data_IF_623959536037
#
_entry.id   IF_623959536037
#
_cell.length_a   1.000
_cell.length_b   1.000
_cell.length_c   1.000
_cell.angle_alpha   90.00
_cell.angle_beta   90.00
_cell.angle_gamma   90.00
#
_symmetry.space_group_name_H-M   'P 1'
#
loop_
_entity.id
_entity.type
_entity.pdbx_description
1 polymer ?
#
# COMPACT_ATOMS: atom_id res chain seq x y z
N UNK A 1 17.85 5.09 7.16
CA UNK A 1 16.95 5.01 6.66
C UNK A 1 16.25 3.83 6.91
N UNK A 2 17.31 2.74 7.08
CA UNK A 2 17.01 1.20 7.29
C UNK A 2 15.42 1.21 7.94
N UNK A 3 15.23 1.48 9.27
CA UNK A 3 14.04 1.04 9.78
C UNK A 3 12.57 1.88 9.06
N UNK A 4 12.71 2.73 8.61
CA UNK A 4 11.88 3.77 7.57
C UNK A 4 11.27 3.16 6.52
N UNK A 5 12.06 2.10 6.17
CA UNK A 5 11.59 1.64 4.66
C UNK A 5 10.85 -0.15 4.98
N UNK A 6 11.19 -0.60 6.23
CA UNK A 6 10.66 -1.48 6.55
C UNK A 6 9.10 -1.77 7.79
N UNK A 7 9.50 -0.28 8.34
CA UNK A 7 8.35 0.43 8.90
C UNK A 7 7.10 0.57 7.81
N UNK A 8 7.50 1.23 6.83
CA UNK A 8 6.40 1.49 5.44
C UNK A 8 6.00 -0.10 5.30
N UNK A 9 7.11 -0.77 4.90
CA UNK A 9 6.81 -2.26 4.20
C UNK A 9 5.69 -2.96 5.25
N UNK A 10 6.13 -2.76 6.53
CA UNK A 10 4.88 -3.56 7.69
C UNK A 10 3.40 -3.27 7.41
N UNK A 11 3.19 -1.48 7.31
CA UNK A 11 2.55 -0.67 7.48
C UNK A 11 1.85 -0.97 5.81
N UNK A 12 2.11 -1.13 4.57
CA UNK A 12 1.80 -1.38 3.43
C UNK A 12 1.05 -2.82 3.38
N UNK A 13 1.85 -3.62 4.27
CA UNK A 13 1.35 -4.98 4.34
C UNK A 13 0.10 -5.04 5.40
N UNK A 14 -0.28 -4.55 6.22
CA UNK A 14 -1.11 -4.60 7.14
C UNK A 14 -2.00 -3.87 6.15
N UNK A 15 -2.30 -2.62 5.94
CA UNK A 15 -3.44 -1.80 5.88
C UNK A 15 -3.68 -2.46 3.88
N UNK A 16 -3.23 -3.37 3.07
CA UNK A 16 -3.20 -3.79 1.93
C UNK A 16 -3.43 -5.10 1.76
N UNK A 17 -3.03 -5.80 1.89
CA UNK A 17 -2.90 -7.54 1.65
C UNK A 17 -2.97 -7.63 2.52
N UNK A 18 -2.70 -7.65 4.07
CA UNK A 18 -3.89 -8.26 5.32
C UNK A 18 -5.14 -7.74 5.65
N UNK A 19 -5.23 -6.44 5.21
CA UNK A 19 -6.72 -6.02 5.33
C UNK A 19 -8.03 -6.74 4.73
N UNK A 20 -8.00 -7.99 4.92
CA UNK A 20 -8.99 -8.86 4.36
C UNK A 20 -10.33 -8.30 4.35
N UNK A 21 -11.10 -8.38 3.46
CA UNK A 21 -13.20 -8.15 3.51
C UNK A 21 -13.41 -8.56 4.78
N UNK A 22 -12.92 -10.03 5.51
CA UNK A 22 -13.48 -10.33 6.80
C UNK A 22 -12.74 -9.00 8.09
N UNK A 23 -11.45 -8.78 7.80
CA UNK A 23 -10.99 -7.73 9.08
C UNK A 23 -12.02 -6.66 8.80
N UNK A 24 -12.55 -5.88 7.04
CA UNK A 24 -12.84 -4.61 6.95
C UNK A 24 -14.24 -4.65 7.62
N UNK A 25 -14.84 -5.91 7.22
CA UNK A 25 -16.30 -5.91 7.98
C UNK A 25 -16.24 -5.99 9.05
N UNK A 26 -15.03 -5.82 9.48
CA UNK A 26 -14.82 -6.02 11.36
C UNK A 26 -14.91 -4.97 11.91
N UNK A 27 -14.27 -4.19 11.22
CA UNK A 27 -13.87 -2.55 10.97
C UNK A 27 -14.82 -1.55 10.82
N UNK A 28 -16.18 -1.95 10.08
CA UNK A 28 -17.28 -1.35 9.82
C UNK A 28 -18.23 -1.78 10.84
N UNK A 29 -18.17 -2.87 11.38
CA UNK A 29 -19.24 -3.35 12.48
C UNK A 29 -19.23 -2.71 13.83
N UNK A 30 -17.76 -2.99 14.44
CA UNK A 30 -17.91 -3.06 15.65
C UNK A 30 -16.41 -1.97 15.91
N UNK A 31 -16.61 -1.05 16.80
CA UNK A 31 -16.02 0.16 17.33
C UNK A 31 -14.38 -0.11 17.38
N UNK A 32 -14.68 -1.15 18.49
CA UNK A 32 -13.15 -2.12 18.50
C UNK A 32 -12.34 -3.08 17.23
N UNK A 33 -13.13 -3.00 16.46
CA UNK A 33 -12.98 -3.79 14.78
C UNK A 33 -11.33 -2.65 14.44
N UNK A 34 -11.54 -1.71 14.43
CA UNK A 34 -10.27 -0.52 14.51
C UNK A 34 -8.80 -1.06 15.01
N UNK A 35 -9.44 -1.91 16.09
CA UNK A 35 -7.64 -2.20 17.05
C UNK A 35 -7.49 -3.58 16.78
N UNK A 36 -8.67 -4.56 16.17
CA UNK A 36 -7.68 -5.51 15.83
C UNK A 36 -7.11 -5.15 14.27
N UNK A 37 -7.60 -4.59 13.58
CA UNK A 37 -7.25 -4.19 12.42
C UNK A 37 -5.26 -3.38 12.71
N UNK A 38 -5.37 -2.21 13.54
CA UNK A 38 -4.26 -1.32 13.73
C UNK A 38 -3.36 -2.51 14.64
N UNK A 39 -3.77 -3.57 15.37
CA UNK A 39 -2.69 -4.91 15.97
C UNK A 39 -1.83 -5.15 14.89
N UNK A 40 -2.66 -5.78 13.59
CA UNK A 40 -1.94 -6.32 12.83
C UNK A 40 -0.72 -5.48 12.45
N UNK A 41 -0.70 -4.20 12.33
CA UNK A 41 -0.05 -3.02 11.87
C UNK A 41 0.85 -2.95 12.93
N UNK A 42 0.52 -2.85 13.86
CA UNK A 42 1.60 -2.74 15.14
C UNK A 42 2.29 -4.50 15.36
N UNK A 43 1.83 -5.46 15.58
CA UNK A 43 2.38 -6.55 15.14
C UNK A 43 3.86 -6.72 14.39
N UNK A 44 2.98 -5.97 12.88
CA UNK A 44 3.98 -5.99 11.49
C UNK A 44 5.28 -4.85 12.05
N UNK A 45 4.58 -3.77 12.69
CA UNK A 45 6.11 -3.13 12.78
C UNK A 45 7.06 -3.42 14.14
N UNK A 46 6.65 -4.47 15.04
CA UNK A 46 7.16 -4.90 16.02
C UNK A 46 8.08 -6.12 15.15
N UNK A 47 7.44 -6.84 14.66
CA UNK A 47 8.44 -8.15 13.96
C UNK A 47 9.18 -7.53 12.66
N UNK A 48 8.79 -6.01 11.96
CA UNK A 48 9.91 -5.96 11.24
C UNK A 48 10.90 -4.79 11.36
N UNK A 49 10.85 -4.29 12.93
CA UNK A 49 11.84 -3.53 13.51
C UNK A 49 13.01 -4.23 14.12
N UNK A 50 12.45 -5.79 14.42
CA UNK A 50 13.88 -6.88 14.66
C UNK A 50 14.51 -6.97 15.65
N UNK A 51 15.61 -6.55 15.14
CA UNK A 51 16.81 -6.21 16.02
C UNK A 51 16.75 -4.78 16.87
N UNK A 52 16.17 -4.09 16.65
CA UNK A 52 16.06 -2.34 16.89
C UNK A 52 15.26 -2.69 18.14
N UNK A 53 14.37 -3.21 18.78
CA UNK A 53 13.78 -3.49 19.64
C UNK A 53 14.35 -3.48 21.03
N UNK A 54 16.00 -3.30 20.94
CA UNK A 54 16.79 -3.59 21.95
C UNK A 54 16.97 -2.10 22.50
N UNK A 55 16.33 -1.49 21.72
CA UNK A 55 16.15 0.10 21.95
C UNK A 55 15.20 0.42 22.99
N UNK A 56 14.94 0.97 23.57
CA UNK A 56 13.71 1.69 24.14
C UNK A 56 12.68 2.42 23.23
N UNK A 57 13.52 3.69 22.93
CA UNK A 57 12.94 4.51 22.00
C UNK A 57 12.45 4.03 20.43
N UNK A 58 12.77 2.90 20.12
CA UNK A 58 11.95 2.39 19.26
C UNK A 58 11.36 1.70 19.63
N UNK A 59 10.96 1.01 20.74
CA UNK A 59 9.66 0.41 21.47
C UNK A 59 8.63 0.95 21.78
N UNK A 60 8.67 2.40 22.17
CA UNK A 60 8.24 3.55 22.55
C UNK A 60 7.87 3.85 21.29
N UNK A 61 8.51 4.28 20.38
CA UNK A 61 8.11 4.98 19.55
C UNK A 61 6.87 3.86 18.62
N UNK A 62 7.15 2.54 18.76
CA UNK A 62 6.06 1.31 17.80
C UNK A 62 5.05 1.43 18.62
N UNK A 63 5.03 1.66 19.87
CA UNK A 63 3.75 1.63 20.28
C UNK A 63 3.07 2.94 20.16
N UNK A 64 3.60 3.73 20.15
CA UNK A 64 2.99 5.46 19.80
C UNK A 64 2.19 5.21 18.53
N UNK A 65 3.52 4.62 17.45
CA UNK A 65 2.66 4.52 15.87
C UNK A 65 1.26 3.75 15.68
N UNK A 66 1.33 2.60 16.76
CA UNK A 66 0.43 1.67 16.91
C UNK A 66 -0.85 2.25 17.34
N UNK A 67 -0.97 3.07 18.21
CA UNK A 67 -1.61 3.80 19.32
C UNK A 67 -2.18 4.86 17.97
N UNK A 68 -1.24 5.72 17.52
CA UNK A 68 -1.65 6.56 16.57
C UNK A 68 -2.46 6.20 15.23
N UNK A 69 -2.14 4.89 14.56
CA UNK A 69 -2.68 3.73 13.39
C UNK A 69 -4.27 3.98 14.23
N UNK A 70 -4.81 3.30 14.71
CA UNK A 70 -6.14 2.88 16.21
C UNK A 70 -6.82 4.71 15.87
N UNK A 71 -5.99 5.83 16.01
CA UNK A 71 -6.81 7.14 16.55
C UNK A 71 -6.76 7.79 15.07
N UNK A 72 -6.35 7.69 14.09
CA UNK A 72 -6.53 7.99 12.37
C UNK A 72 -7.26 7.01 11.51
N UNK A 73 -7.22 5.67 11.72
CA UNK A 73 -8.32 4.81 11.10
C UNK A 73 -9.97 5.56 12.24
N UNK A 74 -10.08 5.49 13.33
CA UNK A 74 -11.14 5.44 13.83
C UNK A 74 -11.45 7.27 13.27
N UNK A 75 -10.75 8.13 13.86
CA UNK A 75 -11.07 9.71 12.74
C UNK A 75 -11.53 9.52 11.44
N UNK A 76 -11.10 8.73 10.89
CA UNK A 76 -11.52 8.54 9.13
C UNK A 76 -12.48 8.10 8.88
N UNK A 77 -12.68 6.66 9.77
CA UNK A 77 -13.95 6.09 10.05
C UNK A 77 -15.35 7.18 10.31
N UNK A 78 -15.09 7.79 10.71
CA UNK A 78 -16.08 8.82 11.59
C UNK A 78 -16.64 10.10 10.86
N UNK A 79 -15.54 10.36 9.86
CA UNK A 79 -15.62 11.37 8.84
C UNK A 79 -16.55 10.86 7.84
N UNK A 80 -15.99 9.43 7.00
CA UNK A 80 -16.30 8.79 5.90
C UNK A 80 -18.25 8.53 6.01
N UNK A 81 -18.03 7.92 7.58
CA UNK A 81 -19.93 7.86 7.36
C UNK A 81 -20.41 9.40 7.89
N UNK A 82 -19.92 9.88 8.23
CA UNK A 82 -20.46 11.17 8.73
C UNK A 82 -20.89 12.09 6.69
N UNK A 83 -20.12 11.55 5.92
CA UNK A 83 -19.49 11.98 4.06
C UNK A 83 -19.97 10.64 3.66
N UNK A 84 -21.37 9.73 4.03
CA UNK A 84 -21.43 8.64 3.22
C UNK A 84 -20.35 8.05 2.04
N UNK A 85 -19.47 8.49 1.71
CA UNK A 85 -18.42 8.20 0.73
C UNK A 85 -16.95 7.95 1.31
N UNK A 86 -16.35 7.65 0.33
CA UNK A 86 -14.85 7.66 0.52
C UNK A 86 -14.34 8.59 -0.27
N UNK A 87 -13.59 9.51 0.56
CA UNK A 87 -12.95 10.52 -0.65
C UNK A 87 -11.47 10.00 -0.84
N UNK A 88 -11.03 10.40 -2.08
CA UNK A 88 -9.74 10.53 -2.61
C UNK A 88 -9.01 11.26 -1.74
N UNK A 89 -9.22 12.44 -1.08
CA UNK A 89 -8.57 13.97 -0.86
C UNK A 89 -8.17 13.37 0.99
N UNK A 90 -9.22 12.08 1.42
CA UNK A 90 -9.16 11.51 2.98
C UNK A 90 -8.34 10.27 2.79
N UNK A 91 -8.15 9.63 1.59
CA UNK A 91 -7.49 8.40 1.29
C UNK A 91 -6.00 8.88 1.47
N UNK A 92 -5.95 10.13 0.61
CA UNK A 92 -4.40 10.67 0.23
C UNK A 92 -3.89 11.34 1.63
N UNK A 93 -4.72 11.94 2.33
CA UNK A 93 -4.53 12.08 3.37
C UNK A 93 -4.08 11.59 4.84
N UNK A 94 -4.67 10.42 4.68
CA UNK A 94 -4.66 9.44 5.59
C UNK A 94 -3.32 8.21 5.16
N UNK A 95 -3.14 8.48 3.72
CA UNK A 95 -1.59 7.92 3.59
C UNK A 95 -0.51 8.31 4.60
N UNK A 96 -0.87 9.92 3.92
CA UNK A 96 0.48 10.78 3.88
C UNK A 96 0.81 10.72 5.62
N UNK A 97 -0.49 11.11 6.45
CA UNK A 97 -0.31 10.91 7.92
C UNK A 97 0.70 9.57 8.55
N UNK A 98 0.14 8.69 8.47
CA UNK A 98 0.80 7.54 8.41
C UNK A 98 2.25 7.21 7.68
N UNK A 99 3.00 7.80 6.70
CA UNK A 99 4.51 7.85 6.36
C UNK A 99 4.72 9.03 7.00
N UNK A 100 4.02 9.99 7.63
CA UNK A 100 4.90 11.19 8.16
C UNK A 100 5.26 11.11 9.59
N UNK A 101 4.29 9.63 10.37
CA UNK A 101 4.19 9.38 11.35
C UNK A 101 5.51 8.40 11.84
N UNK A 102 5.66 7.78 10.71
CA UNK A 102 6.25 6.24 10.03
C UNK A 102 7.96 7.33 10.27
N UNK A 103 8.37 8.20 9.05
CA UNK A 103 9.37 8.91 9.55
C UNK A 103 9.59 9.35 10.46
N UNK A 104 9.17 10.31 11.15
CA UNK A 104 8.80 10.78 12.26
C UNK A 104 9.04 10.06 13.19
N UNK A 105 8.84 8.52 13.75
CA UNK A 105 9.39 7.95 14.53
C UNK A 105 10.76 6.94 14.35
N UNK A 106 11.26 6.78 13.13
CA UNK A 106 12.47 6.28 11.77
C UNK A 106 13.69 7.33 12.51
N UNK A 107 13.02 8.89 12.52
CA UNK A 107 14.10 10.33 13.22
C UNK A 107 14.40 10.09 14.62
N UNK A 108 13.31 9.74 15.47
CA UNK A 108 13.42 9.83 16.45
C UNK A 108 14.52 9.21 16.98
N UNK A 109 14.00 7.79 16.80
CA UNK A 109 15.07 6.88 17.02
C UNK A 109 16.23 6.57 16.90
N UNK A 110 16.53 7.34 15.79
CA UNK A 110 17.71 7.39 14.60
C UNK A 110 18.48 6.15 15.34
N UNK A 111 18.41 4.97 15.43
CA UNK A 111 19.55 3.75 16.03
C UNK A 111 20.99 3.90 15.15
N UNK A 112 21.47 3.87 16.06
CA UNK A 112 23.24 4.13 15.44
C UNK A 112 22.89 2.68 14.80
N UNK A 113 23.56 2.29 13.87
CA UNK A 113 24.20 1.25 12.91
C UNK A 113 22.57 0.57 12.40
N UNK A 114 23.43 -0.03 11.25
CA UNK A 114 22.55 -1.63 10.08
C UNK A 114 22.47 -2.68 11.21
N UNK A 115 22.06 -3.08 12.06
CA UNK A 115 22.32 -4.20 12.42
C UNK A 115 21.11 -5.62 11.76
N UNK A 116 22.22 -5.98 10.53
CA UNK A 116 21.26 -6.70 9.78
C UNK A 116 20.97 -8.26 10.71
N UNK A 117 19.44 -8.69 10.34
CA UNK A 117 18.92 -9.94 10.84
C UNK A 117 19.76 -10.57 10.36
N UNK A 118 20.60 -11.76 11.09
CA UNK A 118 21.18 -13.02 10.85
C UNK A 118 19.78 -14.26 11.01
N UNK A 119 18.87 -14.19 10.18
CA UNK A 119 17.77 -15.67 9.89
C UNK A 119 18.23 -16.23 9.12
N UNK A 120 18.32 -17.43 8.23
CA UNK A 120 18.86 -18.01 7.62
C UNK A 120 17.93 -17.97 6.45
N UNK A 121 18.04 -17.66 5.01
CA UNK A 121 17.16 -17.61 4.11
C UNK A 121 16.75 -15.92 3.85
N UNK A 122 16.08 -16.10 4.39
CA UNK A 122 15.17 -14.77 4.47
C UNK A 122 15.87 -13.21 4.82
N UNK A 123 16.98 -13.44 5.66
CA UNK A 123 17.69 -12.04 5.88
C UNK A 123 18.19 -11.98 4.61
N UNK A 124 18.61 -12.23 3.78
CA UNK A 124 19.16 -11.56 2.72
C UNK A 124 18.33 -10.69 1.84
N UNK A 125 16.74 -11.08 2.14
CA UNK A 125 15.94 -10.06 1.35
C UNK A 125 15.26 -8.62 2.26
N UNK A 126 15.45 -9.60 3.51
CA UNK A 126 15.05 -8.45 4.37
C UNK A 126 16.23 -6.97 4.54
N UNK A 127 17.48 -7.25 4.51
CA UNK A 127 18.30 -6.86 5.04
C UNK A 127 18.32 -6.02 3.65
N UNK A 128 17.85 -6.39 2.25
CA UNK A 128 18.17 -5.46 0.94
C UNK A 128 16.98 -4.30 1.14
N UNK A 129 17.76 -2.93 0.98
CA UNK A 129 16.28 -2.13 1.38
C UNK A 129 15.97 -1.76 -0.08
N UNK A 130 16.98 -2.03 -1.27
CA UNK A 130 16.11 -2.18 -2.35
C UNK A 130 15.21 -3.48 -3.05
N UNK A 131 15.24 -4.36 -2.11
CA UNK A 131 14.00 -5.56 -2.65
C UNK A 131 12.85 -4.95 -1.27
N UNK A 132 13.41 -4.47 -0.14
CA UNK A 132 12.24 -3.56 0.27
C UNK A 132 11.34 -2.77 -0.07
N UNK A 133 12.38 -1.65 -1.03
CA UNK A 133 11.48 -0.54 -2.01
C UNK A 133 10.77 -1.26 -3.42
N UNK A 134 11.32 -2.02 -3.40
CA UNK A 134 10.73 -2.54 -4.90
C UNK A 134 9.05 -3.29 -4.27
N UNK A 135 9.41 -4.53 -3.19
CA UNK A 135 8.09 -4.98 -3.07
C UNK A 135 7.13 -3.82 -2.59
N UNK A 136 7.62 -2.64 -1.35
CA UNK A 136 6.70 -1.99 -1.49
C UNK A 136 6.05 -0.97 -2.51
N UNK A 137 7.08 -0.66 -3.41
CA UNK A 137 5.89 -0.55 -4.58
C UNK A 137 5.31 -1.50 -5.58
N UNK A 138 5.16 -2.65 -5.78
CA UNK A 138 4.39 -3.38 -5.99
C UNK A 138 3.38 -3.69 -4.93
N UNK A 139 2.98 -3.83 -3.66
CA UNK A 139 2.03 -3.78 -3.21
C UNK A 139 1.04 -2.29 -3.10
N UNK A 140 1.65 -1.05 -3.73
CA UNK A 140 1.24 0.30 -3.95
C UNK A 140 0.66 -0.01 -5.59
N UNK A 141 1.33 -0.41 -6.38
CA UNK A 141 0.98 -0.93 -7.54
C UNK A 141 -0.40 -1.68 -7.51
N UNK A 142 -0.18 -2.54 -6.72
CA UNK A 142 -1.51 -3.43 -6.93
C UNK A 142 -2.93 -3.19 -6.14
N UNK A 143 -2.62 -2.90 -4.74
CA UNK A 143 -3.67 -2.79 -4.26
C UNK A 143 -3.86 -1.12 -3.74
N UNK A 144 -2.40 -0.12 -3.39
CA UNK A 144 -2.86 1.36 -3.60
C UNK A 144 -3.14 1.58 -4.39
N UNK A 145 -3.15 1.31 -5.84
CA UNK A 145 -4.00 1.49 -7.30
C UNK A 145 -5.61 1.37 -6.83
N UNK A 146 -5.31 0.25 -6.64
CA UNK A 146 -7.12 -0.30 -6.74
C UNK A 146 -8.00 0.50 -5.63
N UNK A 147 -6.98 0.88 -4.77
CA UNK A 147 -8.10 1.62 -3.34
C UNK A 147 -8.26 3.28 -4.04
N UNK A 148 -7.41 3.84 -4.47
CA UNK A 148 -7.42 4.78 -5.04
C UNK A 148 -7.81 5.34 -5.88
N UNK A 149 -8.23 4.26 -7.03
CA UNK A 149 -8.97 4.39 -7.81
C UNK A 149 -10.84 3.98 -7.26
N UNK A 150 -10.86 3.22 -6.72
CA UNK A 150 -12.47 3.17 -5.54
C UNK A 150 -12.64 4.36 -5.27
N UNK A 151 -11.47 5.03 -4.62
CA UNK A 151 -11.93 6.41 -4.12
C UNK A 151 -12.01 7.88 -4.81
N UNK A 152 -11.32 7.85 -5.66
CA UNK A 152 -11.17 9.01 -7.15
C UNK A 152 -13.23 8.39 -7.62
N UNK A 153 -13.56 7.12 -7.96
CA UNK A 153 -14.80 6.94 -8.06
C UNK A 153 -15.51 7.85 -7.80
N UNK A 154 -15.79 7.17 -5.96
CA UNK A 154 -16.58 7.56 -5.05
C UNK A 154 -16.54 9.20 -4.64
N UNK A 155 -15.35 10.07 -4.61
CA UNK A 155 -15.18 11.23 -5.11
C UNK A 155 -16.06 12.13 -6.40
N UNK A 156 -15.72 11.38 -7.56
CA UNK A 156 -16.67 12.23 -8.44
C UNK A 156 -18.22 11.30 -9.00
N UNK A 157 -18.72 10.73 -8.08
CA UNK A 157 -19.84 10.30 -7.79
C UNK A 157 -20.30 9.32 -8.71
N UNK A 158 -19.22 8.42 -9.30
CA UNK A 158 -19.32 7.28 -10.16
C UNK A 158 -19.91 6.06 -8.82
N UNK A 159 -20.57 5.27 -9.51
CA UNK A 159 -20.71 4.17 -8.83
C UNK A 159 -19.31 3.29 -8.64
N UNK A 160 -19.06 3.18 -7.39
CA UNK A 160 -17.35 2.75 -6.85
C UNK A 160 -17.72 1.62 -5.89
N UNK A 161 -17.26 0.25 -6.40
CA UNK A 161 -17.53 -0.97 -6.24
C UNK A 161 -16.14 -1.88 -6.16
N UNK A 162 -15.51 -2.67 -5.52
CA UNK A 162 -14.34 -3.48 -5.30
C UNK A 162 -14.23 -4.48 -6.24
N UNK A 163 -13.21 -4.81 -6.71
CA UNK A 163 -13.68 -6.01 -7.76
C UNK A 163 -13.59 -7.12 -7.35
N UNK A 164 -13.79 -8.03 -8.02
CA UNK A 164 -14.33 -9.50 -7.44
C UNK A 164 -12.74 -10.14 -7.71
N UNK A 165 -12.84 -11.09 -7.21
CA UNK A 165 -11.40 -11.69 -6.73
C UNK A 165 -10.66 -12.19 -8.01
N UNK A 166 -11.50 -12.69 -9.16
CA UNK A 166 -11.26 -12.89 -11.07
C UNK A 166 -10.51 -11.74 -11.26
N UNK A 167 -10.94 -10.61 -11.04
CA UNK A 167 -11.00 -9.28 -11.63
C UNK A 167 -10.11 -8.54 -10.89
N UNK A 168 -9.60 -8.87 -9.97
CA UNK A 168 -8.64 -8.37 -8.61
C UNK A 168 -7.44 -9.16 -8.95
N UNK A 169 -6.98 -10.40 -9.47
CA UNK A 169 -6.14 -11.02 -10.48
C UNK A 169 -5.45 -10.69 -11.79
N UNK A 170 -6.34 -10.33 -12.42
CA UNK A 170 -6.16 -9.50 -13.94
C UNK A 170 -5.58 -8.20 -13.85
N UNK A 171 -6.10 -7.44 -12.66
CA UNK A 171 -5.66 -6.31 -12.44
C UNK A 171 -4.31 -6.11 -11.71
N UNK A 172 -4.08 -6.86 -10.97
CA UNK A 172 -2.64 -6.94 -10.20
C UNK A 172 -2.01 -7.48 -11.30
N UNK A 173 -1.98 -8.38 -12.42
CA UNK A 173 -1.04 -9.35 -13.61
C UNK A 173 -0.84 -7.71 -14.12
N UNK A 174 -1.41 -7.24 -14.46
CA UNK A 174 -1.42 -5.85 -15.56
C UNK A 174 -0.98 -4.61 -14.84
N UNK A 175 -1.01 -4.34 -13.70
CA UNK A 175 -0.32 -3.53 -13.10
C UNK A 175 1.14 -3.90 -12.82
N UNK A 176 1.20 -4.94 -12.05
CA UNK A 176 2.65 -5.45 -11.84
C UNK A 176 3.34 -6.04 -13.16
N UNK A 177 3.01 -6.13 -14.30
CA UNK A 177 3.80 -6.45 -15.51
C UNK A 177 3.52 -4.80 -16.31
N UNK A 178 3.18 -3.91 -15.93
CA UNK A 178 3.35 -2.11 -16.23
C UNK A 178 4.32 -1.61 -15.17
N UNK A 179 4.61 -2.19 -14.14
CA UNK A 179 5.83 -1.59 -13.28
C UNK A 179 6.77 -2.47 -13.81
N UNK A 180 6.67 -3.36 -14.26
CA UNK A 180 8.06 -4.57 -14.31
C UNK A 180 8.78 -3.72 -15.82
N UNK A 181 7.43 -3.60 -16.92
CA UNK A 181 8.10 -3.41 -17.96
C UNK A 181 9.18 -1.52 -18.02
N UNK A 182 7.88 -0.89 -17.07
CA UNK A 182 8.56 0.55 -16.48
C UNK A 182 9.89 0.49 -15.90
N UNK A 183 10.05 -0.28 -15.25
CA UNK A 183 11.32 -0.42 -14.20
C UNK A 183 12.42 -0.78 -15.18
N UNK A 184 12.39 -2.02 -16.29
CA UNK A 184 13.37 -2.65 -17.42
C UNK A 184 13.10 -1.05 -18.28
N UNK A 185 12.30 -0.27 -18.54
CA UNK A 185 12.77 0.77 -19.28
C UNK A 185 12.50 0.12 -21.06
N UNK A 186 13.41 1.37 -21.61
CA UNK A 186 14.08 1.09 -23.27
C UNK A 186 12.73 0.41 -24.41
N UNK A 187 13.00 -0.39 -24.62
CA UNK A 187 12.15 -1.22 -25.47
C UNK A 187 10.85 -1.82 -24.73
N UNK A 188 11.06 -2.02 -23.74
CA UNK A 188 10.21 -3.04 -22.84
C UNK A 188 8.55 -1.98 -22.72
N UNK A 189 8.81 -0.50 -22.94
CA UNK A 189 7.54 0.48 -22.92
C UNK A 189 6.73 0.16 -23.99
N UNK A 190 7.05 -0.60 -25.20
CA UNK A 190 6.40 -0.95 -26.18
C UNK A 190 5.59 -1.91 -26.09
N UNK A 191 6.04 -2.76 -24.57
CA UNK A 191 5.24 -4.01 -24.18
C UNK A 191 4.06 -3.49 -23.77
N UNK A 192 3.70 -2.55 -23.10
CA UNK A 192 2.68 -1.62 -22.11
C UNK A 192 1.30 -2.21 -22.48
N UNK A 193 0.98 -1.77 -24.01
CA UNK A 193 -0.54 -1.82 -24.69
C UNK A 193 -0.85 -3.24 -24.43
N UNK A 194 0.22 -4.04 -24.48
CA UNK A 194 -0.64 -5.80 -24.57
C UNK A 194 -0.83 -6.24 -23.50
N UNK A 195 -0.17 -5.51 -22.48
CA UNK A 195 -0.27 -5.89 -21.22
C UNK A 195 -1.77 -5.47 -20.55
N UNK A 196 -2.22 -4.08 -21.16
CA UNK A 196 -3.85 -3.84 -20.68
C UNK A 196 -4.60 -4.17 -21.73
N UNK A 197 -4.16 -5.11 -23.11
CA UNK A 197 -5.37 -5.62 -23.67
C UNK A 197 -6.25 -6.68 -22.65
N UNK A 198 -6.25 -7.86 -21.74
CA UNK A 198 -6.88 -8.18 -21.11
C UNK A 198 -7.85 -7.87 -20.80
N UNK A 199 -7.41 -6.30 -20.15
CA UNK A 199 -9.01 -5.42 -19.01
C UNK A 199 -9.27 -4.45 -20.56
N UNK A 200 -8.86 -4.33 -21.56
CA UNK A 200 -9.88 -3.57 -22.27
C UNK A 200 -10.60 -4.58 -23.22
N UNK A 201 -10.37 -5.75 -23.54
CA UNK A 201 -11.29 -6.90 -23.60
C UNK A 201 -12.32 -6.78 -22.66
N UNK A 202 -11.84 -7.08 -21.43
CA UNK A 202 -12.88 -7.51 -20.13
C UNK A 202 -14.23 -6.06 -20.45
N UNK A 203 -13.19 -5.02 -20.55
CA UNK A 203 -14.13 -3.34 -20.62
C UNK A 203 -15.10 -3.36 -21.76
N UNK A 204 -15.21 -4.23 -22.54
CA UNK A 204 -15.79 -4.27 -24.14
C UNK A 204 -16.99 -5.18 -23.58
N UNK A 205 -17.10 -6.08 -22.94
CA UNK A 205 -17.78 -6.92 -22.48
C UNK A 205 -18.68 -7.07 -21.69
N UNK A 206 -18.20 -5.51 -20.78
CA UNK A 206 -18.79 -5.45 -18.89
C UNK A 206 -19.00 -3.78 -19.55
N UNK A 207 -20.15 -3.38 -18.72
CA UNK A 207 -20.81 -1.61 -18.90
C UNK A 207 -19.42 -0.52 -19.49
N UNK A 208 -19.42 -0.43 -20.56
CA UNK A 208 -18.05 0.46 -21.09
C UNK A 208 -17.83 1.89 -20.61
N UNK A 209 -18.51 2.19 -20.05
CA UNK A 209 -18.61 4.10 -19.67
C UNK A 209 -17.35 3.55 -18.72
N UNK A 210 -17.70 2.96 -17.21
CA UNK A 210 -17.03 3.37 -15.90
C UNK A 210 -15.77 2.58 -15.83
N UNK A 211 -15.24 1.47 -17.24
CA UNK A 211 -14.10 1.04 -17.46
C UNK A 211 -12.88 1.78 -17.90
N UNK A 212 -13.08 2.39 -18.85
CA UNK A 212 -12.02 2.97 -19.71
C UNK A 212 -11.02 4.16 -18.36
N UNK A 213 -12.02 4.66 -17.85
CA UNK A 213 -11.58 5.76 -16.30
C UNK A 213 -10.39 4.44 -15.94
N UNK A 214 -10.91 3.89 -15.16
CA UNK A 214 -10.11 2.42 -14.72
C UNK A 214 -8.77 2.24 -15.10
N UNK A 215 -8.53 1.45 -16.61
CA UNK A 215 -7.69 1.23 -17.42
C UNK A 215 -6.75 2.46 -17.19
N UNK A 216 -7.20 3.50 -17.76
CA UNK A 216 -6.44 5.23 -17.61
C UNK A 216 -5.68 5.23 -16.49
N UNK A 217 -6.16 5.28 -15.36
CA UNK A 217 -5.82 5.41 -14.46
C UNK A 217 -4.70 4.48 -14.01
N UNK A 218 -5.09 2.85 -13.89
CA UNK A 218 -4.02 2.07 -13.76
C UNK A 218 -2.57 2.39 -14.63
N UNK A 219 -3.12 2.35 -15.30
CA UNK A 219 -1.97 2.93 -16.52
C UNK A 219 -0.84 3.66 -16.20
N UNK A 220 -1.71 5.46 -15.77
CA UNK A 220 -1.08 5.93 -15.14
C UNK A 220 0.18 5.82 -13.95
N UNK A 221 -1.14 5.65 -13.38
CA UNK A 221 -0.45 5.20 -11.85
C UNK A 221 0.49 4.15 -12.13
N UNK A 222 0.40 3.17 -12.65
CA UNK A 222 1.40 1.89 -12.54
C UNK A 222 2.49 2.41 -13.22
N UNK A 223 2.62 2.93 -14.30
CA UNK A 223 4.11 3.93 -15.26
C UNK A 223 4.67 4.89 -14.31
N UNK A 224 4.09 5.64 -13.35
CA UNK A 224 4.49 6.62 -12.98
C UNK A 224 5.48 5.89 -11.36
N UNK A 225 4.92 4.62 -10.90
CA UNK A 225 5.42 3.90 -10.09
C UNK A 225 6.64 3.35 -10.29
N UNK A 226 6.71 2.72 -11.65
CA UNK A 226 7.47 1.85 -12.14
C UNK A 226 8.69 2.87 -13.01
N UNK A 227 8.46 4.07 -13.36
CA UNK A 227 9.60 5.08 -13.45
C UNK A 227 9.71 5.64 -12.23
N UNK A 228 9.62 5.88 -10.57
CA UNK A 228 10.34 5.97 -9.38
C UNK A 228 10.82 4.88 -9.22
N UNK A 229 10.30 3.86 -9.08
CA UNK A 229 11.02 2.27 -9.13
C UNK A 229 12.92 2.57 -9.94
N UNK A 230 12.69 2.58 -11.02
CA UNK A 230 13.52 2.47 -12.06
C UNK A 230 14.66 3.40 -11.53
N UNK A 231 14.64 4.50 -11.38
CA UNK A 231 15.26 5.71 -10.35
C UNK A 231 16.09 4.99 -9.56
N UNK A 232 15.61 4.07 -8.43
CA UNK A 232 15.69 3.61 -7.46
C UNK A 232 17.52 2.66 -7.74
N UNK A 233 17.00 1.63 -9.23
CA UNK A 233 17.97 0.57 -9.60
C UNK A 233 19.38 1.00 -10.17
N UNK A 234 19.37 2.28 -10.44
CA UNK A 234 20.46 3.22 -11.49
C UNK A 234 21.39 3.97 -10.24
#
# INVERSE_FOLDING_TARGET
>A
MFLFWRLILAHLIADFPLQTDRIFVIKMKHPWGVVVHASVAGGLGFLFAGRYLRYPDVVVGLLLLWIAHIIIDKAKLMVNRKLEKERVDLFLADQAVHVLLIWLVAQIAAPKGDLPIRVAGLSRLYNSDLFVKFLSGYIVATYGIMLLIYSIRSTIGLKAELPTLKQKLIEFAERGSIVTMAVLGGVFYALVPVFLLPRIVLSLRENPKYRKLDVALSAIFSLLIGAVLRQLKL
#
